data_IF_885462599564
#
_entry.id   IF_885462599564
#
_cell.length_a   1.000
_cell.length_b   1.000
_cell.length_c   1.000
_cell.angle_alpha   90.00
_cell.angle_beta   90.00
_cell.angle_gamma   90.00
#
_symmetry.space_group_name_H-M   'P 1'
#
loop_
_entity.id
_entity.type
_entity.pdbx_description
1 polymer ?
#
# COMPACT_ATOMS: atom_id res chain seq x y z
N UNK A 1 -9.05 -9.40 28.85
CA UNK A 1 -9.36 -8.21 27.78
C UNK A 1 -8.87 -8.66 26.68
N UNK A 2 -10.30 -8.82 25.43
CA UNK A 2 -9.93 -8.56 24.43
C UNK A 2 -8.60 -8.21 23.78
N UNK A 3 -8.08 -8.64 22.94
CA UNK A 3 -6.77 -6.71 22.24
C UNK A 3 -7.95 -6.56 21.41
N UNK A 4 -6.89 -5.11 21.08
CA UNK A 4 -8.35 -4.11 20.42
C UNK A 4 -8.08 -4.46 19.00
N UNK A 5 -9.14 -4.01 18.56
CA UNK A 5 -9.40 -4.52 16.67
C UNK A 5 -8.37 -3.12 15.83
N UNK A 6 -8.40 -3.43 15.19
CA UNK A 6 -7.61 -2.54 14.04
C UNK A 6 -8.85 -1.46 13.93
N UNK A 7 -9.82 -1.46 13.55
CA UNK A 7 -10.82 -0.22 13.87
C UNK A 7 -10.80 0.48 15.70
N UNK A 8 -10.68 -0.29 16.22
CA UNK A 8 -10.41 0.45 17.52
C UNK A 8 -9.33 1.19 17.57
N UNK A 9 -8.29 1.19 16.74
CA UNK A 9 -7.23 1.78 16.97
C UNK A 9 -7.37 3.34 15.72
N UNK A 10 -8.56 3.30 14.72
CA UNK A 10 -9.00 4.26 14.58
C UNK A 10 -9.94 5.13 14.51
N UNK A 11 -10.49 5.24 15.58
CA UNK A 11 -12.08 5.54 16.18
C UNK A 11 -12.77 6.78 15.93
N UNK A 12 -11.16 7.94 15.70
CA UNK A 12 -11.84 9.16 15.58
C UNK A 12 -11.87 9.44 14.37
N UNK A 13 -12.40 8.51 12.95
CA UNK A 13 -12.07 8.80 11.68
C UNK A 13 -12.14 7.60 10.68
N UNK A 14 -13.48 7.23 10.96
CA UNK A 14 -13.98 5.83 10.14
C UNK A 14 -13.88 6.24 8.77
N UNK A 15 -14.18 6.87 8.60
CA UNK A 15 -14.42 7.38 6.89
C UNK A 15 -13.21 7.87 6.79
N UNK A 16 -11.72 8.34 6.98
CA UNK A 16 -10.35 7.77 7.04
C UNK A 16 -9.60 6.95 6.82
N UNK A 17 -10.14 5.65 7.79
CA UNK A 17 -9.97 4.49 7.94
C UNK A 17 -10.01 4.22 6.55
N UNK A 18 -11.29 3.81 6.48
CA UNK A 18 -12.05 3.23 5.21
C UNK A 18 -11.66 3.80 4.17
N UNK A 19 -11.07 4.89 3.44
CA UNK A 19 -10.50 5.22 2.83
C UNK A 19 -8.93 4.82 3.19
N UNK A 20 -8.32 4.87 3.86
CA UNK A 20 -6.88 4.24 4.32
C UNK A 20 -7.13 2.58 3.78
N UNK A 21 -8.31 1.68 3.63
CA UNK A 21 -8.35 0.48 3.53
C UNK A 21 -8.47 0.23 2.10
N UNK A 22 -9.49 1.12 1.14
CA UNK A 22 -9.51 1.52 -0.15
C UNK A 22 -8.06 1.88 -0.73
N UNK A 23 -7.20 2.25 -0.24
CA UNK A 23 -5.70 2.69 -0.96
C UNK A 23 -5.09 1.87 -0.82
N UNK A 24 -4.89 0.95 0.31
CA UNK A 24 -4.47 -0.54 0.83
C UNK A 24 -4.81 -1.41 0.24
N UNK A 25 -6.13 -1.39 -0.55
CA UNK A 25 -6.90 -2.38 -0.81
C UNK A 25 -6.20 -2.53 -2.72
N UNK A 26 -6.16 -1.45 -3.30
CA UNK A 26 -5.69 -0.79 -4.76
C UNK A 26 -4.31 -1.05 -4.20
N UNK A 27 -3.16 -0.80 -3.71
CA UNK A 27 -1.90 -1.18 -3.42
C UNK A 27 -1.43 -2.65 -3.68
N UNK A 28 -2.88 -3.20 -2.99
CA UNK A 28 -1.94 -4.90 -3.02
C UNK A 28 -3.07 -5.65 -3.78
N UNK A 29 -3.15 -5.09 -4.61
CA UNK A 29 -3.74 -6.07 -5.98
C UNK A 29 -1.94 -6.39 -6.86
N UNK A 30 -2.68 -7.63 -7.79
CA UNK A 30 -1.67 -8.34 -7.91
C UNK A 30 -1.54 -6.95 -9.77
N UNK A 31 -0.11 -7.04 -9.76
CA UNK A 31 0.43 -6.11 -11.17
C UNK A 31 -0.58 -6.80 -12.56
N UNK A 32 -0.82 -6.07 -13.39
CA UNK A 32 -0.69 -6.63 -15.04
C UNK A 32 -0.20 -7.44 -15.41
N UNK A 33 -0.34 -8.40 -15.60
CA UNK A 33 0.61 -9.71 -16.41
C UNK A 33 1.30 -8.95 -17.38
N UNK A 34 0.99 -8.19 -18.13
CA UNK A 34 1.74 -7.83 -19.12
C UNK A 34 2.68 -6.44 -18.47
N UNK A 35 3.17 -6.23 -17.15
CA UNK A 35 3.70 -5.41 -16.80
C UNK A 35 5.35 -5.95 -15.94
N UNK A 36 4.93 -7.81 -15.60
CA UNK A 36 6.01 -7.98 -15.47
C UNK A 36 6.78 -8.77 -16.06
N UNK A 37 7.85 -8.72 -15.76
CA UNK A 37 9.24 -9.01 -16.87
C UNK A 37 10.07 -10.29 -16.38
N UNK A 38 10.38 -11.33 -16.86
CA UNK A 38 10.77 -12.17 -15.75
C UNK A 38 12.74 -11.51 -16.52
N UNK A 39 13.35 -11.50 -15.36
CA UNK A 39 15.15 -11.50 -15.31
C UNK A 39 15.89 -12.32 -16.71
N UNK A 40 16.56 -11.35 -17.33
CA UNK A 40 17.37 -11.94 -18.57
C UNK A 40 18.05 -12.77 -17.86
N UNK A 41 18.85 -12.66 -16.41
CA UNK A 41 19.89 -13.18 -16.29
C UNK A 41 19.79 -14.26 -14.95
N UNK A 42 18.72 -14.15 -14.39
CA UNK A 42 18.38 -14.94 -13.01
C UNK A 42 17.17 -15.36 -13.55
N UNK A 43 17.34 -16.32 -13.77
CA UNK A 43 15.31 -18.01 -13.85
C UNK A 43 14.93 -17.43 -13.19
N UNK A 44 13.59 -17.19 -13.54
CA UNK A 44 12.53 -17.26 -12.40
C UNK A 44 12.34 -16.17 -11.86
N UNK A 45 13.66 -15.26 -11.47
CA UNK A 45 12.76 -14.14 -11.13
C UNK A 45 12.16 -12.92 -11.66
N UNK A 46 11.05 -12.58 -11.32
CA UNK A 46 10.21 -11.31 -11.97
C UNK A 46 10.69 -10.28 -11.24
N UNK A 47 10.11 -8.93 -12.19
CA UNK A 47 10.31 -7.53 -11.50
C UNK A 47 9.30 -6.82 -12.32
N UNK A 48 9.05 -5.43 -12.16
CA UNK A 48 8.39 -4.36 -13.00
C UNK A 48 9.01 -3.85 -13.59
N UNK A 49 9.20 -3.09 -14.83
CA UNK A 49 10.15 -2.28 -15.26
C UNK A 49 10.44 -0.91 -14.32
N UNK A 50 10.80 -0.20 -14.68
CA UNK A 50 10.66 1.14 -13.83
C UNK A 50 9.54 2.24 -14.78
N UNK A 51 9.85 2.36 -15.72
CA UNK A 51 8.50 3.07 -16.29
C UNK A 51 7.44 2.54 -15.93
N UNK A 52 7.10 1.72 -15.55
CA UNK A 52 5.64 1.13 -15.12
C UNK A 52 5.35 1.68 -13.53
N UNK A 53 6.81 1.37 -12.60
CA UNK A 53 6.80 1.84 -11.47
C UNK A 53 6.35 3.42 -10.99
N UNK A 54 7.16 4.35 -12.09
CA UNK A 54 7.06 5.66 -11.96
C UNK A 54 5.69 6.06 -12.99
N UNK A 55 4.90 5.59 -13.77
CA UNK A 55 3.66 5.30 -13.86
C UNK A 55 2.43 5.18 -13.03
N UNK A 56 2.81 4.38 -12.24
CA UNK A 56 1.98 4.31 -11.05
C UNK A 56 2.26 5.24 -10.38
N UNK A 57 3.13 5.25 -10.11
CA UNK A 57 3.51 6.79 -8.67
C UNK A 57 2.78 7.90 -9.32
N UNK A 58 2.86 8.25 -10.62
CA UNK A 58 2.11 9.61 -10.79
C UNK A 58 0.51 9.52 -11.18
N UNK A 59 0.31 8.50 -11.68
CA UNK A 59 -1.05 7.53 -11.42
C UNK A 59 -1.88 8.19 -9.47
N UNK A 60 -1.25 7.43 -9.00
CA UNK A 60 -1.49 7.22 -7.68
C UNK A 60 -1.19 8.14 -6.62
N UNK A 61 -0.48 8.73 -6.68
CA UNK A 61 -0.08 9.90 -5.96
C UNK A 61 -0.05 10.96 -6.14
N UNK A 62 -0.25 11.36 -7.78
CA UNK A 62 -0.04 12.58 -7.98
C UNK A 62 1.55 13.58 -7.90
N UNK A 63 1.67 13.82 -6.76
CA UNK A 63 2.76 14.62 -6.17
C UNK A 63 3.56 13.93 -5.55
N UNK A 64 4.51 13.50 -6.05
CA UNK A 64 6.18 12.35 -5.70
C UNK A 64 7.22 13.50 -6.04
N UNK A 65 8.07 13.15 -5.29
CA UNK A 65 9.64 13.56 -5.95
C UNK A 65 10.53 12.57 -5.45
N UNK A 66 11.77 12.01 -6.13
CA UNK A 66 12.43 11.21 -5.72
C UNK A 66 14.36 11.76 -5.84
N UNK A 67 14.55 11.81 -4.48
CA UNK A 67 15.58 12.23 -4.22
C UNK A 67 17.13 11.66 -3.80
N UNK A 68 18.19 11.51 -4.40
CA UNK A 68 18.63 10.80 -4.06
C UNK A 68 19.95 11.00 -2.78
N UNK A 69 19.61 10.33 -1.74
CA UNK A 69 20.15 10.85 -0.41
C UNK A 69 21.66 10.09 -0.14
N UNK A 70 22.12 9.48 -1.46
CA UNK A 70 23.70 8.71 -1.50
C UNK A 70 23.66 8.08 -2.42
N UNK A 71 24.92 8.31 -2.45
CA UNK A 71 25.92 7.10 -3.86
C UNK A 71 27.18 7.18 -3.33
N UNK A 72 27.90 6.36 -3.60
CA UNK A 72 29.50 5.66 -3.62
C UNK A 72 29.90 4.25 -4.44
N UNK A 73 31.08 3.79 -4.16
CA UNK A 73 31.51 2.69 -4.57
C UNK A 73 32.24 2.16 -3.61
N UNK A 74 32.25 0.82 -3.36
CA UNK A 74 32.38 0.05 -2.54
C UNK A 74 32.99 -1.39 -3.47
N UNK A 75 34.28 -1.53 -3.59
CA UNK A 75 35.04 -2.94 -4.14
C UNK A 75 34.74 -2.68 -5.52
N UNK A 76 34.08 -3.26 -6.07
CA UNK A 76 34.23 -3.19 -7.75
C UNK A 76 32.45 -3.14 -7.66
N UNK A 77 32.13 -2.10 -6.70
CA UNK A 77 30.34 -2.45 -7.52
C UNK A 77 30.06 -0.79 -7.02
N UNK A 78 29.15 -0.24 -7.14
CA UNK A 78 28.23 1.14 -6.88
C UNK A 78 26.92 0.64 -6.09
N UNK A 79 26.70 1.96 -5.28
CA UNK A 79 25.25 2.05 -4.66
C UNK A 79 24.52 2.91 -4.95
N UNK A 80 23.54 3.27 -4.50
CA UNK A 80 22.57 4.90 -4.69
C UNK A 80 21.46 4.27 -3.19
N UNK A 81 21.31 5.19 -2.65
CA UNK A 81 20.22 5.43 -1.70
C UNK A 81 19.42 6.01 -2.32
N UNK A 82 17.76 5.90 -2.25
CA UNK A 82 16.62 7.10 -2.48
C UNK A 82 15.96 6.97 -1.76
N UNK A 83 15.08 8.25 -1.56
CA UNK A 83 14.36 8.48 -1.05
C UNK A 83 13.16 9.40 -1.99
N UNK A 84 12.02 8.27 -1.69
CA UNK A 84 10.59 8.33 -2.69
C UNK A 84 9.68 9.53 -1.57
N UNK A 85 9.74 10.57 -1.84
CA UNK A 85 8.67 11.63 -0.99
C UNK A 85 7.42 11.35 -2.01
N UNK A 86 5.91 11.19 -0.90
CA UNK A 86 4.69 10.87 -1.95
C UNK A 86 3.67 11.96 -1.01
N UNK A 87 2.76 12.22 -1.75
CA UNK A 87 1.93 12.78 -0.64
C UNK A 87 0.52 11.90 -0.86
N UNK A 88 0.36 11.84 0.74
CA UNK A 88 -0.76 10.50 0.76
C UNK A 88 -2.35 11.06 0.61
N UNK A 89 -2.67 10.33 -0.27
CA UNK A 89 -3.83 10.74 -1.12
C UNK A 89 -5.38 10.93 -0.06
N UNK A 90 -5.12 10.58 1.36
CA UNK A 90 -6.32 10.38 2.24
C UNK A 90 -5.56 10.92 3.71
N UNK A 91 -4.49 10.81 3.45
CA UNK A 91 -4.10 11.69 5.40
C UNK A 91 -3.78 13.06 4.97
N UNK A 92 -3.54 13.17 3.91
CA UNK A 92 -3.38 15.37 3.02
C UNK A 92 -1.64 15.35 3.77
N UNK A 93 -1.21 14.41 3.96
CA UNK A 93 0.61 14.99 4.26
C UNK A 93 1.30 14.14 3.12
N UNK A 94 2.72 15.07 3.89
CA UNK A 94 3.56 14.35 3.19
C UNK A 94 4.51 12.98 3.46
N UNK A 95 4.59 11.98 3.00
CA UNK A 95 5.33 11.33 3.26
C UNK A 95 6.56 10.39 2.37
N UNK A 96 7.23 9.44 3.30
CA UNK A 96 8.08 9.21 2.30
C UNK A 96 8.64 7.32 2.64
N UNK A 97 9.62 6.70 1.36
CA UNK A 97 10.25 5.71 2.00
C UNK A 97 11.31 5.56 1.12
N UNK A 98 12.27 5.21 1.93
CA UNK A 98 13.65 4.81 1.99
C UNK A 98 14.37 3.74 1.22
N UNK A 99 14.54 3.67 0.20
CA UNK A 99 15.21 2.52 -0.96
C UNK A 99 16.88 2.02 -1.17
N UNK A 100 17.61 1.59 -1.59
CA UNK A 100 18.69 1.23 -1.23
C UNK A 100 18.77 -0.03 -2.94
N UNK A 101 19.93 0.64 -3.74
CA UNK A 101 20.19 -0.32 -5.04
C UNK A 101 21.89 -0.26 -5.31
N UNK A 102 22.16 -1.59 -5.53
CA UNK A 102 23.74 -1.86 -5.64
C UNK A 102 23.84 -2.84 -6.74
N UNK A 103 24.82 -2.17 -7.73
CA UNK A 103 25.16 -2.94 -9.07
C UNK A 103 26.42 -3.05 -8.83
N UNK A 104 26.67 -4.33 -8.94
CA UNK A 104 28.58 -4.89 -9.18
C UNK A 104 28.74 -4.23 -11.12
N UNK A 105 30.03 -3.77 -10.76
CA UNK A 105 31.03 -3.27 -11.89
C UNK A 105 31.13 -4.19 -13.16
N UNK A 106 30.94 -4.44 -14.15
CA UNK A 106 31.12 -5.43 -15.19
C UNK A 106 32.60 -5.70 -15.66
N UNK A 107 32.92 -6.60 -16.12
CA UNK A 107 34.47 -7.15 -15.82
C UNK A 107 34.26 -7.82 -17.42
N UNK A 108 35.45 -8.11 -17.69
CA UNK A 108 35.69 -8.64 -18.71
C UNK A 108 35.28 -10.38 -18.91
N UNK A 109 34.88 -10.63 -19.30
CA UNK A 109 34.13 -12.13 -19.44
C UNK A 109 35.31 -13.27 -19.25
N UNK A 110 35.17 -14.04 -18.12
CA UNK A 110 35.96 -15.17 -17.37
C UNK A 110 36.73 -13.91 -16.89
N UNK A 111 37.37 -12.87 -16.26
CA UNK A 111 38.26 -12.27 -15.18
C UNK A 111 37.55 -11.70 -14.34
N UNK A 112 38.48 -12.36 -12.90
CA UNK A 112 38.18 -12.03 -11.36
C UNK A 112 37.44 -10.56 -11.38
N UNK A 113 35.91 -10.66 -10.82
CA UNK A 113 35.35 -9.46 -10.68
C UNK A 113 36.39 -8.31 -9.22
N UNK A 114 37.23 -9.43 -8.94
CA UNK A 114 38.10 -8.51 -7.01
C UNK A 114 39.12 -7.78 -8.06
N UNK A 115 39.10 -7.99 -9.00
CA UNK A 115 40.65 -7.03 -9.96
C UNK A 115 39.76 -5.82 -10.87
N UNK A 116 40.39 -5.10 -10.30
CA UNK A 116 40.05 -3.52 -10.55
C UNK A 116 40.39 -3.50 -12.50
N UNK A 117 41.43 -3.75 -12.24
CA UNK A 117 42.19 -3.67 -13.74
C UNK A 117 41.10 -4.34 -14.92
N UNK A 118 40.28 -5.45 -14.73
CA UNK A 118 39.53 -6.17 -15.25
C UNK A 118 38.12 -5.33 -15.63
N UNK A 119 37.71 -4.00 -15.17
CA UNK A 119 36.83 -3.50 -15.18
C UNK A 119 36.21 -2.91 -16.49
N UNK A 120 35.33 -2.91 -17.41
CA UNK A 120 35.06 -2.69 -18.75
C UNK A 120 35.08 -1.02 -18.64
N UNK A 121 35.50 -0.63 -19.72
CA UNK A 121 35.69 1.07 -20.19
C UNK A 121 34.08 1.48 -20.06
N UNK A 122 33.76 2.32 -19.41
CA UNK A 122 32.20 2.97 -19.10
C UNK A 122 31.15 2.17 -18.80
N UNK A 123 31.60 1.09 -17.58
CA UNK A 123 30.90 0.43 -16.67
C UNK A 123 29.99 1.26 -15.25
N UNK A 124 31.19 2.06 -15.32
CA UNK A 124 30.88 2.91 -14.27
C UNK A 124 29.12 3.95 -14.30
N UNK A 125 29.52 4.04 -15.84
CA UNK A 125 28.36 5.19 -16.92
C UNK A 125 27.38 4.24 -16.42
N UNK A 126 27.18 3.10 -16.92
CA UNK A 126 25.75 2.12 -17.00
C UNK A 126 25.25 2.23 -15.59
N UNK A 127 26.47 1.80 -14.13
CA UNK A 127 26.02 1.10 -13.22
C UNK A 127 25.50 1.95 -12.48
N UNK A 128 25.34 3.14 -12.54
CA UNK A 128 24.90 4.00 -11.48
C UNK A 128 23.31 4.29 -11.74
N UNK A 129 22.65 4.61 -13.02
CA UNK A 129 21.68 4.26 -13.58
C UNK A 129 20.94 3.13 -13.20
N UNK A 130 21.26 2.31 -13.11
CA UNK A 130 20.86 0.65 -12.90
C UNK A 130 20.95 0.73 -11.16
N UNK A 131 21.38 1.22 -10.52
CA UNK A 131 21.66 1.22 -9.11
C UNK A 131 20.88 2.45 -8.51
N UNK A 132 20.05 3.19 -9.22
CA UNK A 132 19.73 4.25 -8.89
C UNK A 132 17.91 3.78 -9.09
N UNK A 133 17.90 2.71 -10.57
CA UNK A 133 16.58 2.39 -10.75
C UNK A 133 15.87 0.72 -9.73
N UNK A 134 17.18 0.29 -9.46
CA UNK A 134 16.82 -0.56 -8.42
C UNK A 134 16.34 0.27 -6.97
N UNK A 135 16.93 0.89 -6.50
CA UNK A 135 17.12 2.22 -5.21
C UNK A 135 15.27 2.06 -5.62
N UNK A 136 15.10 2.76 -6.17
CA UNK A 136 13.53 3.79 -6.60
C UNK A 136 12.67 2.00 -6.42
N UNK A 137 13.00 1.18 -7.41
CA UNK A 137 11.79 -0.08 -6.80
C UNK A 137 12.10 -0.89 -5.66
N UNK A 138 13.34 -0.86 -4.60
CA UNK A 138 13.42 -0.89 -3.94
C UNK A 138 12.39 0.13 -2.37
N UNK A 139 12.53 1.24 -2.50
CA UNK A 139 11.80 2.55 -2.09
C UNK A 139 10.10 2.37 -2.83
N UNK A 140 9.85 1.50 -3.39
CA UNK A 140 8.27 1.72 -3.86
C UNK A 140 7.91 0.10 -3.71
N UNK A 141 8.91 -0.82 -3.13
CA UNK A 141 7.81 -2.02 -2.53
C UNK A 141 7.74 -2.12 -1.84
N UNK A 142 7.70 -1.03 -0.87
CA UNK A 142 7.13 -0.62 0.47
C UNK A 142 5.33 -0.01 0.42
N UNK A 143 4.88 -0.10 -1.00
CA UNK A 143 3.60 0.13 -1.49
C UNK A 143 2.72 -0.85 -1.37
N UNK A 144 3.30 -1.88 -1.58
CA UNK A 144 2.68 -3.36 -1.70
C UNK A 144 2.79 -3.85 -2.93
N UNK A 145 2.32 -5.25 -3.35
CA UNK A 145 1.91 -6.06 -4.46
C UNK A 145 1.93 -5.39 -5.83
N UNK A 146 1.11 -4.20 -5.82
CA UNK A 146 1.06 -3.30 -7.00
C UNK A 146 2.53 -3.31 -7.57
N UNK A 147 3.08 -2.59 -6.89
CA UNK A 147 4.87 -2.31 -6.93
C UNK A 147 5.44 -3.25 -7.32
N UNK A 148 5.53 -4.57 -6.87
CA UNK A 148 6.07 -6.01 -6.73
C UNK A 148 7.04 -6.86 -5.65
N UNK A 149 6.19 -6.34 -4.86
CA UNK A 149 7.00 -6.91 -3.48
C UNK A 149 6.63 -8.12 -3.12
N UNK A 150 6.18 -9.16 -3.76
CA UNK A 150 5.22 -10.15 -3.76
C UNK A 150 5.81 -11.00 -4.77
N UNK A 151 6.56 -10.31 -5.97
CA UNK A 151 6.26 -11.10 -6.85
C UNK A 151 7.41 -12.35 -6.84
N UNK A 152 8.18 -12.56 -6.53
CA UNK A 152 9.35 -13.61 -5.72
C UNK A 152 8.99 -14.34 -4.55
N UNK A 153 8.05 -14.18 -3.71
CA UNK A 153 7.95 -14.49 -3.11
C UNK A 153 6.75 -15.70 -2.73
N UNK A 154 7.12 -16.76 -1.93
CA UNK A 154 5.95 -18.08 -2.13
C UNK A 154 4.97 -18.30 -1.23
N UNK A 155 5.03 -17.54 -0.01
CA UNK A 155 3.53 -16.79 0.65
C UNK A 155 3.48 -15.11 0.78
N UNK A 156 2.07 -15.16 0.02
CA UNK A 156 1.64 -14.12 0.17
C UNK A 156 0.00 -13.95 1.05
N UNK A 157 -0.28 -12.89 1.63
CA UNK A 157 -0.98 -12.39 2.46
C UNK A 157 -1.93 -11.96 1.40
N UNK A 158 -3.68 -12.24 1.38
CA UNK A 158 -4.17 -10.98 0.96
C UNK A 158 -4.87 -10.28 2.06
N UNK A 159 -4.96 -8.93 0.88
CA UNK A 159 -5.33 -7.38 1.63
C UNK A 159 -7.23 -7.48 1.88
N UNK A 160 -7.53 -7.57 3.06
CA UNK A 160 -8.90 -7.44 3.21
C UNK A 160 -9.42 -5.98 3.45
N UNK A 161 -10.69 -5.72 3.08
CA UNK A 161 -10.70 -4.27 3.75
C UNK A 161 -12.48 -4.82 4.10
N UNK A 162 -12.70 -4.03 5.46
CA UNK A 162 -13.77 -4.24 6.03
C UNK A 162 -14.97 -3.70 5.28
N UNK A 163 -16.22 -3.66 5.94
CA UNK A 163 -17.28 -3.60 5.04
C UNK A 163 -17.11 -1.90 5.29
N UNK A 164 -17.92 -0.99 4.10
CA UNK A 164 -18.06 0.42 4.04
C UNK A 164 -18.69 1.39 4.90
N UNK A 165 -17.79 1.61 6.05
CA UNK A 165 -18.83 2.55 7.09
C UNK A 165 -20.67 3.61 6.27
N UNK A 166 -19.80 4.52 5.30
CA UNK A 166 -20.74 4.90 4.84
C UNK A 166 -22.38 3.66 4.30
N UNK A 167 -21.81 2.68 3.48
CA UNK A 167 -22.82 1.91 2.87
C UNK A 167 -23.80 1.60 4.43
N UNK A 168 -22.82 1.14 5.23
CA UNK A 168 -23.73 0.17 6.56
C UNK A 168 -24.41 1.73 7.16
N UNK A 169 -24.02 2.84 7.04
CA UNK A 169 -24.76 3.94 8.06
C UNK A 169 -25.74 4.26 6.89
N UNK A 170 -25.81 4.15 5.89
CA UNK A 170 -26.69 4.40 4.39
C UNK A 170 -28.16 3.36 5.13
N UNK A 171 -27.42 1.82 5.15
CA UNK A 171 -28.57 1.14 5.30
C UNK A 171 -28.74 0.66 6.70
N UNK A 172 -28.41 1.52 7.72
CA UNK A 172 -28.86 1.34 9.01
C UNK A 172 -29.79 2.43 9.30
N UNK A 173 -30.43 4.06 8.43
CA UNK A 173 -30.69 4.59 8.43
C UNK A 173 -32.11 3.76 7.22
N UNK A 174 -32.10 3.66 6.20
CA UNK A 174 -33.58 3.17 5.46
C UNK A 174 -33.96 1.81 6.31
N UNK A 175 -33.12 0.98 7.40
CA UNK A 175 -33.68 -0.37 8.10
C UNK A 175 -34.15 0.37 8.99
N UNK A 176 -33.72 1.31 9.70
CA UNK A 176 -34.22 2.04 10.75
C UNK A 176 -35.68 2.77 10.62
N UNK A 177 -35.66 3.58 9.52
CA UNK A 177 -37.15 4.04 9.30
C UNK A 177 -38.24 3.20 8.81
N UNK A 178 -37.43 2.10 8.23
CA UNK A 178 -38.61 1.38 8.02
C UNK A 178 -39.52 0.44 9.39
N UNK A 179 -37.70 -0.28 10.44
CA UNK A 179 -38.61 -0.60 11.61
C UNK A 179 -38.54 0.16 12.41
N UNK A 180 -39.10 1.29 12.95
CA UNK A 180 -38.99 2.56 13.75
C UNK A 180 -40.59 2.34 14.75
N UNK A 181 -41.35 2.02 14.08
CA UNK A 181 -42.44 1.44 14.83
C UNK A 181 -42.54 0.39 15.79
N UNK A 182 -41.62 -0.64 14.83
CA UNK A 182 -41.80 -2.10 15.79
C UNK A 182 -40.48 -1.68 16.61
N UNK A 183 -39.55 -1.27 16.72
CA UNK A 183 -38.31 -0.64 17.50
C UNK A 183 -39.14 -0.08 18.62
N UNK A 184 -40.14 0.77 18.32
CA UNK A 184 -41.38 1.61 19.70
C UNK A 184 -42.02 0.63 20.38
N UNK A 185 -42.47 -0.34 19.50
CA UNK A 185 -43.14 -1.58 20.33
C UNK A 185 -42.91 -2.00 21.31
N UNK A 186 -41.17 -2.67 21.18
CA UNK A 186 -40.24 -3.43 21.74
C UNK A 186 -39.62 -2.80 22.70
N UNK A 187 -39.11 -1.76 23.07
CA UNK A 187 -37.98 -1.25 23.35
C UNK A 187 -38.50 0.50 23.73
N UNK A 188 -39.53 0.86 23.12
CA UNK A 188 -40.21 1.85 23.32
C UNK A 188 -38.95 3.51 22.77
N UNK A 189 -39.38 4.36 23.58
CA UNK A 189 -38.60 5.25 23.22
C UNK A 189 -37.21 5.59 23.62
N UNK A 190 -36.48 4.92 24.10
CA UNK A 190 -35.16 4.47 24.39
C UNK A 190 -34.57 3.41 23.67
N UNK A 191 -35.04 2.78 23.09
CA UNK A 191 -34.59 1.71 21.83
C UNK A 191 -34.77 3.19 20.97
N UNK A 192 -35.40 3.80 20.36
CA UNK A 192 -35.15 4.91 19.46
C UNK A 192 -33.77 6.12 19.48
N UNK A 193 -34.36 6.52 20.71
CA UNK A 193 -33.01 7.00 21.18
C UNK A 193 -31.78 6.62 20.90
N UNK A 194 -31.52 5.51 21.53
CA UNK A 194 -30.44 4.74 21.52
C UNK A 194 -29.70 4.41 19.59
N UNK A 195 -30.89 4.15 18.42
CA UNK A 195 -30.46 4.21 17.46
C UNK A 195 -30.00 5.41 17.10
N UNK A 196 -31.15 6.33 17.28
CA UNK A 196 -30.61 7.59 16.54
C UNK A 196 -29.12 8.31 17.19
N UNK A 197 -28.84 7.80 18.44
CA UNK A 197 -27.14 7.94 19.08
C UNK A 197 -26.29 7.94 18.29
N UNK A 198 -26.32 6.35 17.63
CA UNK A 198 -25.61 5.58 17.05
C UNK A 198 -25.13 5.85 15.79
N UNK A 199 -26.21 6.46 15.08
CA UNK A 199 -26.43 7.40 13.80
C UNK A 199 -25.82 8.57 14.23
N UNK A 200 -25.88 9.51 14.62
CA UNK A 200 -25.53 11.03 14.94
C UNK A 200 -24.36 11.04 15.20
N UNK A 201 -23.91 10.08 15.92
CA UNK A 201 -22.46 10.10 16.67
C UNK A 201 -21.74 9.24 15.81
N UNK A 202 -21.73 8.84 14.72
CA UNK A 202 -21.41 7.92 13.94
C UNK A 202 -20.76 7.22 14.58
N UNK A 203 -21.53 5.97 15.80
CA UNK A 203 -20.62 5.01 16.14
C UNK A 203 -20.50 3.92 14.84
N UNK A 204 -19.66 3.70 14.00
CA UNK A 204 -19.77 2.50 13.20
C UNK A 204 -18.89 1.45 13.68
N UNK A 205 -18.75 1.17 14.91
CA UNK A 205 -18.78 -0.43 15.46
C UNK A 205 -19.57 -0.93 15.70
N UNK A 206 -20.71 0.10 15.87
CA UNK A 206 -22.35 -0.78 16.39
C UNK A 206 -23.53 -0.68 15.41
N UNK A 207 -22.97 -0.25 13.58
CA UNK A 207 -23.59 -0.02 13.05
C UNK A 207 -24.24 -1.46 12.18
N UNK A 208 -23.51 -2.50 12.30
CA UNK A 208 -23.33 -4.02 11.71
C UNK A 208 -24.32 -4.81 12.91
N UNK A 209 -24.06 -4.45 13.88
CA UNK A 209 -24.63 -5.04 15.09
C UNK A 209 -25.91 -4.65 15.16
N UNK A 210 -26.20 -3.20 15.29
CA UNK A 210 -27.96 -2.53 14.97
C UNK A 210 -28.40 -3.04 13.62
N UNK A 211 -27.59 -3.22 12.47
CA UNK A 211 -28.37 -4.04 11.39
C UNK A 211 -29.18 -4.70 11.57
N UNK A 212 -28.10 -6.08 11.90
CA UNK A 212 -28.51 -7.35 12.52
C UNK A 212 -29.82 -7.29 13.04
N UNK A 213 -29.74 -6.50 14.83
CA UNK A 213 -30.76 -6.42 15.21
C UNK A 213 -31.96 -6.07 14.69
N UNK A 214 -32.18 -4.63 13.60
CA UNK A 214 -33.31 -4.50 12.94
C UNK A 214 -33.97 -5.30 11.93
N UNK A 215 -33.12 -6.16 11.44
CA UNK A 215 -33.29 -7.33 10.73
C UNK A 215 -34.13 -8.44 11.13
N UNK A 216 -33.73 -8.36 12.64
CA UNK A 216 -34.85 -9.51 13.58
C UNK A 216 -36.17 -9.11 13.85
N UNK A 217 -36.37 -7.64 13.67
CA UNK A 217 -37.89 -7.23 13.92
C UNK A 217 -39.08 -7.38 12.76
#
# INVERSE_FOLDING_TARGET
MSLPTIQDLHEDNAVISYKNDQLNLLLNQEPKKEWVKEHPFVKGHKYIPIDKVEFMLRKIFKKYQIEITGQGTSFNGVWVTVRVHYYHPTEDSMMFHDGIGAVQLQTAKGTSPADLANINNGALSMAYPIAKTLAIKDACDHFGKLFGCDLNRKDTMAFKVDANPLELKEQLIELFDLKRPYVFTIDGSAGISHIERIINNNEVKSYQKTIDYLKTL
#
